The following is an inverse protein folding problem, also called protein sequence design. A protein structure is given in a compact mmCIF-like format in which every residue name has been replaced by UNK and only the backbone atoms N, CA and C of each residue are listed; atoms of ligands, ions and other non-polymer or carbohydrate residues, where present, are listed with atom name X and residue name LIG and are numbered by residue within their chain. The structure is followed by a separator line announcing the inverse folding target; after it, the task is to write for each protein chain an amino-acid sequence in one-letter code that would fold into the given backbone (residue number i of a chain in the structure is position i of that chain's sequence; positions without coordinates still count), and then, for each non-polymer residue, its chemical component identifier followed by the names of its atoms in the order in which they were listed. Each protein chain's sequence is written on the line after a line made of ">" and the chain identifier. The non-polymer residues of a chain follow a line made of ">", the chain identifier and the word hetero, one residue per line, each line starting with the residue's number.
data_IF_869898203393
#
_entry.id   IF_869898203393
#
_cell.length_a   1.000
_cell.length_b   1.000
_cell.length_c   1.000
_cell.angle_alpha   90.00
_cell.angle_beta   90.00
_cell.angle_gamma   90.00
#
_symmetry.space_group_name_H-M   'P 1'
#
loop_
_entity.id
_entity.type
_entity.pdbx_description
1 polymer ?
#
# COMPACT_ATOMS: atom_id res chain seq x y z
N UNK A 1 6.12 16.48 5.74
CA UNK A 1 5.96 15.65 4.81
C UNK A 1 7.00 15.81 3.68
N UNK A 2 7.54 14.74 3.76
CA UNK A 2 9.05 15.08 2.80
C UNK A 2 8.26 14.86 1.19
N UNK A 3 8.53 16.22 0.69
CA UNK A 3 7.95 16.60 -0.53
C UNK A 3 8.40 15.21 -1.91
N UNK A 4 10.00 15.14 -1.91
CA UNK A 4 10.49 13.59 -2.56
C UNK A 4 9.73 12.59 -2.53
N UNK A 5 9.02 12.27 -0.96
CA UNK A 5 8.25 11.21 -1.44
C UNK A 5 6.68 11.05 -2.63
N UNK A 6 6.61 12.03 -2.94
CA UNK A 6 5.37 12.75 -3.62
C UNK A 6 6.10 13.08 -5.06
N UNK A 7 7.61 12.55 -5.51
CA UNK A 7 8.02 12.60 -6.40
C UNK A 7 8.47 11.42 -7.39
N UNK A 8 8.39 10.72 -6.46
CA UNK A 8 8.44 8.82 -7.19
C UNK A 8 7.00 8.28 -7.14
N UNK A 9 6.93 8.54 -8.28
CA UNK A 9 5.58 7.76 -8.70
C UNK A 9 5.37 6.70 -8.86
N UNK A 10 6.39 5.45 -8.68
CA UNK A 10 6.22 4.53 -8.16
C UNK A 10 5.66 4.63 -6.46
N UNK A 11 6.01 4.99 -5.72
CA UNK A 11 5.45 5.02 -4.13
C UNK A 11 4.28 5.94 -4.46
N UNK A 12 4.16 7.15 -4.62
CA UNK A 12 2.39 7.10 -5.09
C UNK A 12 1.72 5.73 -5.34
N UNK A 13 1.89 5.82 -6.71
CA UNK A 13 1.23 4.68 -7.09
C UNK A 13 0.81 3.50 -6.17
N UNK A 14 2.02 3.35 -5.41
CA UNK A 14 1.70 1.82 -4.26
C UNK A 14 0.74 2.28 -3.07
N UNK A 15 0.83 3.83 -2.78
CA UNK A 15 0.09 4.10 -1.42
C UNK A 15 -1.08 4.40 -2.09
N UNK A 16 -1.36 4.67 -3.64
CA UNK A 16 -2.90 4.88 -4.12
C UNK A 16 -3.60 3.33 -4.18
N UNK A 17 -2.86 2.26 -4.67
CA UNK A 17 -3.11 1.02 -4.91
C UNK A 17 -3.38 0.31 -2.75
N UNK A 18 -2.74 0.73 -2.01
CA UNK A 18 -2.93 0.47 -0.71
C UNK A 18 -4.31 0.87 -0.20
N UNK A 19 -4.53 2.34 -0.77
CA UNK A 19 -6.57 2.31 -0.36
C UNK A 19 -7.57 1.93 -0.59
N UNK A 20 -6.96 1.40 -2.02
CA UNK A 20 -7.87 0.68 -2.65
C UNK A 20 -7.94 -0.91 -1.57
N UNK A 21 -7.20 -1.35 -1.89
CA UNK A 21 -6.93 -2.62 -1.50
C UNK A 21 -7.82 -2.91 0.13
N UNK A 22 -7.28 -1.40 0.87
CA UNK A 22 -7.93 -1.32 2.36
C UNK A 22 -9.29 -1.17 2.16
N UNK A 23 -9.88 -0.72 1.40
CA UNK A 23 -11.40 -0.80 0.99
C UNK A 23 -12.34 -1.60 0.52
N UNK A 24 -11.31 -2.30 -0.32
CA UNK A 24 -12.16 -3.93 -1.10
C UNK A 24 -11.78 -4.72 0.33
N UNK A 25 -10.74 -4.93 1.14
CA UNK A 25 -10.47 -5.73 1.70
C UNK A 25 -11.39 -5.32 2.90
N UNK A 26 -11.64 -4.32 3.37
CA UNK A 26 -12.76 -3.80 4.85
C UNK A 26 -14.00 -4.49 3.93
N UNK A 27 -14.46 -3.67 2.59
CA UNK A 27 -15.95 -3.94 1.80
C UNK A 27 -16.17 -5.78 1.64
N UNK A 28 -14.88 -6.87 1.53
CA UNK A 28 -15.06 -7.82 1.81
C UNK A 28 -15.69 -8.73 2.99
N UNK A 29 -14.45 -8.04 4.19
CA UNK A 29 -15.02 -8.35 5.32
C UNK A 29 -16.13 -8.35 6.09
N UNK A 30 -16.90 -7.11 5.43
CA UNK A 30 -18.30 -6.55 5.75
C UNK A 30 -19.34 -7.75 5.29
N UNK A 31 -19.06 -8.27 3.88
CA UNK A 31 -19.63 -9.36 3.40
C UNK A 31 -19.26 -10.55 3.50
N UNK A 32 -18.46 -10.91 4.96
CA UNK A 32 -18.24 -11.96 5.15
C UNK A 32 -17.76 -13.03 4.20
N UNK A 33 -16.97 -12.56 2.90
CA UNK A 33 -16.20 -13.15 1.91
C UNK A 33 -15.19 -13.76 1.92
N UNK A 34 -15.14 -15.01 1.80
CA UNK A 34 -13.89 -15.92 2.46
C UNK A 34 -12.21 -14.82 2.11
N UNK A 35 -12.43 -14.53 1.25
CA UNK A 35 -11.22 -13.63 0.71
C UNK A 35 -10.93 -12.41 1.37
N UNK A 36 -11.35 -12.16 1.92
CA UNK A 36 -11.35 -10.91 3.15
C UNK A 36 -9.70 -10.77 3.46
N UNK A 37 -9.18 -11.78 4.16
CA UNK A 37 -7.87 -12.10 4.91
C UNK A 37 -6.80 -12.22 3.86
N UNK A 38 -7.24 -12.79 2.73
CA UNK A 38 -6.02 -12.88 1.27
C UNK A 38 -5.76 -11.24 0.74
N UNK A 39 -6.76 -10.39 0.94
CA UNK A 39 -6.91 -9.14 0.33
C UNK A 39 -6.06 -8.44 1.75
N UNK A 40 -6.77 -8.53 2.44
CA UNK A 40 -5.62 -7.97 3.68
C UNK A 40 -4.23 -8.60 4.12
N UNK A 41 -4.02 -9.71 3.65
CA UNK A 41 -2.47 -9.80 3.32
C UNK A 41 -1.55 -9.37 2.29
N UNK A 42 -2.35 -9.45 1.53
CA UNK A 42 -1.63 -8.49 0.15
C UNK A 42 -1.60 -7.24 0.06
N UNK A 43 -2.31 -6.93 0.56
CA UNK A 43 -1.99 -5.45 0.89
C UNK A 43 -1.16 -4.62 1.77
N UNK A 44 -1.10 -5.79 2.98
CA UNK A 44 0.07 -5.87 4.14
C UNK A 44 1.38 -5.96 3.09
N UNK A 45 1.59 -6.84 2.20
CA UNK A 45 3.20 -7.21 1.81
C UNK A 45 3.39 -5.86 0.90
N UNK A 46 2.19 -5.40 -0.31
CA UNK A 46 2.72 -4.18 -0.84
C UNK A 46 3.03 -3.07 -0.09
N UNK A 47 2.33 -3.00 1.51
CA UNK A 47 2.72 -1.54 2.08
C UNK A 47 4.39 -1.76 2.58
N UNK A 48 4.90 -2.83 2.96
CA UNK A 48 6.24 -3.30 3.20
C UNK A 48 6.96 -2.55 2.12
N UNK A 49 6.39 -3.10 1.03
CA UNK A 49 7.56 -2.94 -0.41
C UNK A 49 7.15 -1.44 -0.53
N UNK A 50 6.37 -0.76 -0.62
CA UNK A 50 6.43 0.37 -0.66
C UNK A 50 6.83 1.57 -0.01
N UNK A 51 7.01 0.90 1.38
CA UNK A 51 8.00 1.99 2.87
C UNK A 51 9.31 1.27 2.50
N UNK A 52 9.92 0.10 2.00
CA UNK A 52 10.90 -0.19 2.05
C UNK A 52 11.51 0.81 0.75
N UNK A 53 10.57 1.03 -0.23
CA UNK A 53 11.19 1.61 -1.46
C UNK A 53 11.48 3.24 -1.15
N UNK A 54 10.12 3.62 -0.36
CA UNK A 54 10.51 4.71 0.24
C UNK A 54 11.67 5.54 1.09
N UNK A 55 11.63 4.32 1.78
CA UNK A 55 13.12 4.25 2.78
C UNK A 55 14.51 4.63 1.61
N UNK A 56 14.56 3.60 0.83
CA UNK A 56 15.56 3.53 -0.39
C UNK A 56 15.34 4.93 -1.19
N UNK A 57 14.50 5.70 -1.52
CA UNK A 57 14.51 7.12 -2.18
C UNK A 57 15.09 7.96 -1.35
N UNK A 58 15.08 7.80 0.14
CA UNK A 58 15.29 8.48 1.02
C UNK A 58 16.83 8.44 1.16
N UNK A 59 17.12 7.29 1.08
CA UNK A 59 18.97 7.08 1.66
C UNK A 59 19.65 7.25 -0.26
N UNK A 60 19.17 7.36 -1.05
CA UNK A 60 20.10 7.62 -2.03
C UNK A 60 20.17 8.96 -2.33
N UNK A 61 20.43 9.68 -1.50
CA UNK A 61 20.82 11.42 -1.68
C UNK A 61 21.70 10.96 -0.04
#
# INVERSE_FOLDING_TARGET
>A
MNWQFLKDKKVIMGTCLLLILHTLGFMLAVTNNEYWGTVIVVATIISVLTIFRAIKVRNQE
#
